data_IF_687600660240
#
_entry.id   IF_687600660240
#
_cell.length_a   1.000
_cell.length_b   1.000
_cell.length_c   1.000
_cell.angle_alpha   90.00
_cell.angle_beta   90.00
_cell.angle_gamma   90.00
#
_symmetry.space_group_name_H-M   'P 1'
#
loop_
_entity.id
_entity.type
_entity.pdbx_description
1 polymer ?
#
# COMPACT_ATOMS: atom_id res chain seq x y z
N UNK A 1 -5.92 -15.63 22.93
CA UNK A 1 -5.15 -15.43 22.10
C UNK A 1 -5.75 -13.92 21.75
N UNK A 2 -4.99 -12.54 21.89
CA UNK A 2 -4.91 -11.44 21.54
C UNK A 2 -6.19 -11.44 19.56
N UNK A 3 -7.14 -10.99 19.69
CA UNK A 3 -7.71 -10.95 18.43
C UNK A 3 -7.07 -10.29 17.34
N UNK A 4 -6.59 -11.03 16.31
CA UNK A 4 -5.89 -9.92 15.00
C UNK A 4 -6.74 -9.24 14.40
N UNK A 5 -6.00 -7.91 13.70
CA UNK A 5 -7.14 -6.75 13.31
C UNK A 5 -7.56 -7.46 11.95
N UNK A 6 -8.96 -7.35 12.34
CA UNK A 6 -9.84 -7.74 10.82
C UNK A 6 -10.96 -6.53 10.92
N UNK A 7 -11.89 -6.54 9.69
CA UNK A 7 -13.03 -6.17 9.80
C UNK A 7 -13.51 -6.12 10.59
N UNK A 8 -13.85 -7.54 11.02
CA UNK A 8 -14.96 -7.84 12.05
C UNK A 8 -14.28 -7.34 13.63
N UNK A 9 -12.79 -7.84 13.81
CA UNK A 9 -12.43 -7.35 14.92
C UNK A 9 -11.94 -5.53 15.22
N UNK A 10 -11.81 -4.97 14.51
CA UNK A 10 -11.58 -3.37 14.49
C UNK A 10 -12.42 -2.68 15.38
N UNK A 11 -13.15 -2.91 15.80
CA UNK A 11 -14.22 -2.25 16.92
C UNK A 11 -12.96 -2.74 18.51
N UNK A 12 -12.72 -3.49 18.39
CA UNK A 12 -11.49 -3.64 19.61
C UNK A 12 -10.01 -3.45 20.45
N UNK A 13 -10.29 -2.54 19.17
CA UNK A 13 -8.35 -2.28 18.70
C UNK A 13 -9.25 -0.76 19.19
N UNK A 14 -9.70 -0.21 20.13
CA UNK A 14 -9.76 1.39 20.67
C UNK A 14 -9.00 2.54 20.84
N UNK A 15 -7.43 2.08 20.87
CA UNK A 15 -6.43 2.95 20.93
C UNK A 15 -6.22 3.51 19.84
N UNK A 16 -6.37 2.84 18.75
CA UNK A 16 -5.88 3.21 17.12
C UNK A 16 -7.24 3.68 16.48
N UNK A 17 -7.32 5.07 16.18
CA UNK A 17 -8.10 6.02 15.08
C UNK A 17 -7.97 4.94 13.77
N UNK A 18 -9.22 4.43 13.33
CA UNK A 18 -10.29 3.89 12.47
C UNK A 18 -10.52 4.24 11.52
N UNK A 19 -10.60 3.80 10.32
CA UNK A 19 -11.04 4.56 9.23
C UNK A 19 -12.46 4.59 9.48
N UNK A 20 -12.88 5.91 8.95
CA UNK A 20 -14.19 6.15 9.17
C UNK A 20 -15.52 6.43 8.03
N UNK A 21 -15.05 5.62 6.94
CA UNK A 21 -15.55 5.08 5.96
C UNK A 21 -15.49 3.90 5.99
N UNK A 22 -16.60 3.29 5.15
CA UNK A 22 -17.40 1.81 4.69
C UNK A 22 -16.88 1.48 3.86
N UNK A 23 -15.29 0.78 3.80
CA UNK A 23 -14.82 0.12 3.35
C UNK A 23 -15.39 -0.81 2.37
N UNK A 24 -16.40 -1.14 2.29
CA UNK A 24 -17.47 -2.23 1.13
C UNK A 24 -17.34 -1.34 -0.29
N UNK A 25 -17.41 0.01 0.12
CA UNK A 25 -17.92 0.99 -0.97
C UNK A 25 -16.97 1.49 -1.43
N UNK A 26 -15.48 1.44 -1.36
CA UNK A 26 -14.33 1.77 -2.01
C UNK A 26 -13.82 1.23 -2.76
N UNK A 27 -13.69 1.73 -4.15
CA UNK A 27 -13.39 1.54 -5.32
C UNK A 27 -11.94 1.61 -5.40
N UNK A 28 -11.69 0.80 -6.41
CA UNK A 28 -9.94 0.68 -6.23
C UNK A 28 -9.83 2.05 -7.68
N UNK A 29 -9.31 2.97 -7.13
CA UNK A 29 -8.85 4.22 -8.05
C UNK A 29 -6.74 4.27 -8.50
N UNK A 30 -6.38 3.49 -7.66
CA UNK A 30 -4.89 3.36 -7.60
C UNK A 30 -4.19 2.13 -7.61
N UNK A 31 -2.97 1.91 -8.62
CA UNK A 31 -2.07 0.83 -8.51
C UNK A 31 -1.15 1.53 -7.91
N UNK A 32 -0.80 0.13 -6.75
CA UNK A 32 0.80 0.46 -6.65
C UNK A 32 1.47 -0.54 -6.41
N UNK A 33 2.71 -0.60 -7.42
CA UNK A 33 3.76 -1.66 -7.31
C UNK A 33 4.58 -1.31 -6.22
N UNK A 34 4.89 -2.10 -6.02
CA UNK A 34 5.95 -2.67 -4.57
C UNK A 34 5.37 -2.16 -2.99
N UNK A 35 4.40 -2.76 -2.62
CA UNK A 35 3.85 -2.57 -1.58
C UNK A 35 4.89 -2.82 -0.60
N UNK A 36 5.71 -1.95 0.07
CA UNK A 36 6.34 -2.00 1.34
C UNK A 36 6.41 -0.99 2.54
N UNK A 37 6.97 -0.80 3.03
CA UNK A 37 7.32 -0.32 5.08
C UNK A 37 6.81 1.20 3.73
N UNK A 38 7.44 1.66 3.28
CA UNK A 38 7.44 3.24 2.80
C UNK A 38 6.51 3.81 2.81
N UNK A 39 5.87 2.93 1.35
CA UNK A 39 4.23 3.08 0.75
C UNK A 39 3.19 2.93 1.81
N UNK A 40 3.45 2.47 2.94
CA UNK A 40 2.33 1.99 3.81
C UNK A 40 2.40 2.68 4.54
N UNK A 41 3.28 3.15 5.22
CA UNK A 41 3.82 4.60 6.30
C UNK A 41 3.69 6.04 5.42
N UNK A 42 3.39 5.97 4.58
CA UNK A 42 3.53 7.43 3.38
C UNK A 42 2.13 7.56 2.32
N UNK A 43 2.57 7.13 1.30
CA UNK A 43 0.99 7.22 0.10
C UNK A 43 -0.24 6.67 0.73
N UNK A 44 0.24 5.70 1.35
CA UNK A 44 -1.44 4.97 1.59
C UNK A 44 -2.29 5.74 3.13
N UNK A 45 -0.89 6.52 4.05
CA UNK A 45 -1.88 7.14 4.72
C UNK A 45 -2.70 8.77 4.71
N UNK A 46 -2.04 9.20 3.52
CA UNK A 46 -2.97 10.28 2.28
C UNK A 46 -4.48 10.07 1.84
N UNK A 47 -4.06 8.58 1.16
CA UNK A 47 -5.20 8.07 0.61
C UNK A 47 -6.04 7.75 1.48
N UNK A 48 -5.85 7.52 2.72
CA UNK A 48 -6.51 7.13 3.94
C UNK A 48 -7.55 8.41 4.42
N UNK A 49 -6.78 9.50 4.36
CA UNK A 49 -7.32 10.21 4.39
C UNK A 49 -8.36 11.39 3.81
N UNK A 50 -7.88 10.89 2.31
CA UNK A 50 -8.87 10.85 1.29
C UNK A 50 -10.40 9.90 1.41
N UNK A 51 -9.76 9.36 1.47
CA UNK A 51 -11.53 8.18 1.65
C UNK A 51 -12.15 8.26 2.94
N UNK A 52 -11.17 8.90 4.00
CA UNK A 52 -12.10 9.27 5.49
C UNK A 52 -12.67 10.57 5.16
N UNK A 53 -12.56 11.34 4.16
CA UNK A 53 -13.24 12.90 3.44
C UNK A 53 -14.31 13.03 2.72
N UNK A 54 -14.69 11.28 2.26
CA UNK A 54 -15.95 11.23 1.34
C UNK A 54 -15.46 10.28 -0.07
N UNK A 55 -13.84 10.68 -0.31
CA UNK A 55 -14.06 10.48 -1.82
C UNK A 55 -13.65 8.41 -1.88
N UNK A 56 -14.61 8.21 -2.11
CA UNK A 56 -14.16 6.85 -1.73
C UNK A 56 -13.58 5.91 -3.43
N UNK A 57 -13.42 6.96 -4.17
CA UNK A 57 -12.66 6.58 -5.60
C UNK A 57 -11.17 5.86 -5.73
N UNK A 58 -10.69 5.90 -4.46
CA UNK A 58 -9.08 6.19 -4.57
C UNK A 58 -8.45 5.01 -3.50
N UNK A 59 -9.11 4.15 -3.07
CA UNK A 59 -8.90 2.56 -2.78
C UNK A 59 -7.24 2.21 -3.55
N UNK A 60 -6.70 1.32 -3.31
CA UNK A 60 -5.25 1.13 -3.44
C UNK A 60 -5.22 -0.49 -3.36
N UNK A 61 -5.16 -0.97 -5.14
CA UNK A 61 -5.04 -2.22 -5.19
C UNK A 61 -3.44 -2.32 -5.27
N UNK A 62 -3.07 -2.82 -4.39
CA UNK A 62 -1.19 -3.16 -4.63
C UNK A 62 -1.04 -4.30 -5.21
N UNK A 63 0.18 -4.40 -6.02
CA UNK A 63 1.17 -5.26 -6.79
C UNK A 63 2.34 -5.58 -6.25
N UNK A 64 2.45 -7.07 -6.07
CA UNK A 64 4.35 -7.05 -5.39
C UNK A 64 4.97 -8.06 -6.62
N UNK A 65 6.15 -7.83 -6.63
CA UNK A 65 6.45 -8.72 -8.27
C UNK A 65 7.29 -9.51 -7.79
N UNK A 66 7.73 -9.20 -6.61
CA UNK A 66 9.24 -10.17 -6.27
C UNK A 66 8.77 -10.93 -4.81
N UNK A 67 7.45 -11.53 -4.13
CA UNK A 67 7.41 -11.79 -3.03
C UNK A 67 5.84 -11.76 -2.84
N UNK A 68 5.10 -12.75 -2.09
CA UNK A 68 4.05 -13.09 -1.27
C UNK A 68 3.95 -12.73 -0.54
N UNK A 69 4.88 -12.26 0.43
CA UNK A 69 5.08 -12.20 2.16
C UNK A 69 3.75 -11.22 2.53
N UNK A 70 4.01 -9.60 1.92
CA UNK A 70 3.30 -9.01 2.68
C UNK A 70 1.55 -9.29 2.39
N UNK A 71 1.67 -9.56 1.01
CA UNK A 71 -0.24 -10.12 0.96
C UNK A 71 -0.40 -11.46 2.18
N UNK A 72 0.58 -12.48 2.07
CA UNK A 72 0.27 -13.43 2.90
C UNK A 72 0.05 -12.81 4.38
N UNK A 73 0.62 -11.89 4.74
CA UNK A 73 0.71 -11.42 6.29
C UNK A 73 -0.50 -10.13 6.51
N UNK A 74 -0.98 -9.16 5.66
CA UNK A 74 -2.22 -8.94 5.43
C UNK A 74 -3.57 -9.50 4.81
N UNK A 75 -3.71 -9.93 4.13
CA UNK A 75 -5.03 -11.17 3.40
C UNK A 75 -5.40 -11.34 5.03
N UNK A 76 -4.96 -12.10 6.07
CA UNK A 76 -5.90 -12.60 7.36
C UNK A 76 -6.34 -11.10 7.96
N UNK A 77 -5.72 -9.91 7.67
CA UNK A 77 -6.35 -9.12 8.29
C UNK A 77 -7.30 -7.66 7.43
N UNK A 78 -7.72 -8.34 6.54
CA UNK A 78 -8.38 -8.03 5.56
C UNK A 78 -7.77 -6.16 4.70
N UNK A 79 -6.38 -6.51 4.45
CA UNK A 79 -5.53 -5.35 4.28
C UNK A 79 -5.42 -4.23 5.03
N UNK A 80 -6.02 -4.76 6.72
CA UNK A 80 -5.88 -4.09 7.28
C UNK A 80 -4.47 -3.83 7.87
N UNK A 81 -3.98 -2.77 8.31
CA UNK A 81 -2.34 -2.51 9.30
C UNK A 81 -2.63 -1.09 10.00
N UNK A 82 -2.20 -1.42 11.16
CA UNK A 82 -1.48 -0.07 11.84
C UNK A 82 -0.31 0.41 11.55
N UNK A 83 0.03 1.81 11.78
CA UNK A 83 0.77 2.88 11.65
C UNK A 83 1.01 3.18 13.28
N UNK A 84 2.35 3.64 13.17
CA UNK A 84 2.55 4.25 14.47
C UNK A 84 3.54 5.43 14.70
N UNK A 85 2.80 6.40 14.80
CA UNK A 85 3.81 7.98 14.72
C UNK A 85 4.00 7.78 16.31
N UNK A 86 5.65 8.15 16.51
CA UNK A 86 5.76 8.43 18.02
C UNK A 86 6.42 9.82 17.95
N UNK A 87 6.01 10.73 18.93
CA UNK A 87 6.38 11.64 19.57
C UNK A 87 7.33 11.72 20.69
N UNK A 88 7.59 12.40 21.62
CA UNK A 88 8.78 12.55 22.81
C UNK A 88 7.62 12.19 23.86
N UNK A 89 6.75 12.45 23.68
CA UNK A 89 5.79 12.09 25.14
C UNK A 89 4.66 10.76 24.54
N UNK A 90 4.31 11.04 23.35
CA UNK A 90 3.49 10.49 23.01
C UNK A 90 3.26 9.59 21.84
N UNK A 91 2.61 8.20 21.72
CA UNK A 91 2.03 7.74 20.56
C UNK A 91 1.08 7.62 20.25
N UNK A 92 0.59 8.23 18.77
CA UNK A 92 -0.54 7.90 18.49
C UNK A 92 -0.39 6.60 16.76
N UNK A 93 -1.23 5.63 17.60
CA UNK A 93 -2.33 4.35 16.58
C UNK A 93 -2.98 4.72 15.66
N UNK A 94 -2.87 4.24 14.38
CA UNK A 94 -3.77 5.00 13.54
C UNK A 94 -4.16 3.23 12.09
N UNK A 95 -4.99 2.81 12.76
CA UNK A 95 -5.48 1.63 11.73
C UNK A 95 -5.85 2.39 9.96
N UNK A 96 -4.94 1.81 8.96
CA UNK A 96 -5.47 2.25 7.55
C UNK A 96 -5.84 1.32 6.99
N UNK A 97 -6.88 1.36 6.13
CA UNK A 97 -7.43 0.67 5.62
C UNK A 97 -7.60 1.15 4.06
N UNK A 98 -6.69 2.12 3.44
CA UNK A 98 -6.68 2.34 2.47
C UNK A 98 -6.22 0.98 1.14
N UNK A 99 -5.61 0.31 1.51
CA UNK A 99 -4.88 -0.94 0.77
C UNK A 99 -6.75 -1.90 0.87
N UNK A 100 -6.82 -2.60 -0.55
CA UNK A 100 -7.63 -3.29 -0.32
C UNK A 100 -7.60 -4.38 -0.58
N UNK A 101 -6.35 -4.70 -1.97
CA UNK A 101 -5.96 -6.21 -1.91
C UNK A 101 -4.61 -6.06 -2.05
N UNK A 102 -3.86 -6.90 -2.31
CA UNK A 102 -2.18 -7.05 -2.82
C UNK A 102 -2.43 -8.44 -4.01
N UNK A 103 -2.00 -8.22 -5.23
CA UNK A 103 -1.74 -9.17 -6.09
C UNK A 103 -0.02 -9.46 -6.13
N UNK A 104 -0.36 -10.18 -6.67
CA UNK A 104 1.69 -11.23 -6.62
C UNK A 104 1.58 -11.67 -8.54
N UNK A 105 2.78 -10.76 -9.20
CA UNK A 105 3.30 -11.22 -10.14
C UNK A 105 3.21 -12.68 -10.52
N UNK A 106 3.48 -13.40 -9.92
CA UNK A 106 3.58 -14.39 -9.88
C UNK A 106 2.58 -15.39 -10.12
N UNK A 107 1.62 -15.28 -9.29
CA UNK A 107 -0.13 -15.77 -9.73
C UNK A 107 -0.80 -14.77 -10.10
N UNK A 108 -0.81 -14.05 -10.48
CA UNK A 108 -2.25 -13.13 -10.67
C UNK A 108 -1.54 -11.73 -11.96
N UNK A 109 -0.77 -12.17 -12.47
CA UNK A 109 0.12 -11.42 -13.63
C UNK A 109 -0.94 -10.89 -14.52
N UNK A 110 -1.82 -11.56 -14.79
CA UNK A 110 -3.31 -11.14 -16.10
C UNK A 110 -4.12 -10.27 -15.13
N UNK A 111 -4.01 -10.49 -14.02
CA UNK A 111 -5.10 -9.49 -13.49
C UNK A 111 -4.56 -8.01 -12.73
N UNK A 112 -3.31 -7.99 -12.59
CA UNK A 112 -2.20 -6.86 -12.90
C UNK A 112 -1.97 -6.19 -14.20
N UNK A 113 -2.40 -6.81 -15.44
CA UNK A 113 -2.49 -6.15 -16.62
C UNK A 113 -3.33 -5.68 -16.57
N UNK A 114 -4.90 -6.54 -16.61
CA UNK A 114 -5.76 -5.90 -16.67
C UNK A 114 -6.24 -4.70 -15.92
N UNK A 115 -5.85 -4.69 -14.64
CA UNK A 115 -5.88 -3.20 -13.70
C UNK A 115 -5.11 -2.35 -14.84
N UNK A 116 -3.81 -1.99 -14.86
CA UNK A 116 -3.37 -1.45 -15.71
C UNK A 116 -4.45 -0.94 -16.60
N UNK A 117 -4.90 -1.76 -17.66
CA UNK A 117 -6.10 -1.75 -18.82
C UNK A 117 -7.02 -1.12 -17.99
N UNK A 118 -7.46 -0.94 -17.14
CA UNK A 118 -8.64 -0.46 -16.87
C UNK A 118 -8.98 0.93 -16.82
N UNK A 119 -10.15 1.20 -17.14
CA UNK A 119 -10.31 2.87 -16.80
C UNK A 119 -10.77 3.19 -15.58
N UNK A 120 -11.28 2.09 -14.46
CA UNK A 120 -11.11 2.00 -13.25
C UNK A 120 -10.03 2.55 -11.94
N UNK A 121 -8.76 2.18 -13.23
CA UNK A 121 -7.29 2.85 -12.21
C UNK A 121 -7.18 4.07 -12.89
N UNK A 122 -6.94 5.13 -12.13
CA UNK A 122 -6.62 6.44 -12.34
C UNK A 122 -4.85 7.33 -12.48
N UNK A 123 -4.53 6.04 -11.56
CA UNK A 123 -2.98 6.56 -11.13
C UNK A 123 -2.50 5.35 -10.84
N UNK A 124 -1.33 5.13 -11.31
CA UNK A 124 0.09 3.83 -10.98
C UNK A 124 0.82 4.64 -10.91
N UNK A 125 1.45 4.05 -9.40
CA UNK A 125 2.42 4.41 -8.39
C UNK A 125 3.28 3.43 -8.14
N UNK A 126 4.43 3.55 -8.20
CA UNK A 126 5.82 2.52 -7.82
C UNK A 126 6.79 3.37 -6.61
N UNK A 127 7.05 1.53 -6.02
CA UNK A 127 8.18 2.45 -4.84
C UNK A 127 9.27 1.46 -5.94
N UNK A 128 10.35 1.90 -6.36
CA UNK A 128 11.76 2.17 -6.93
C UNK A 128 12.33 2.17 -5.99
N UNK A 129 13.40 0.96 -5.69
CA UNK A 129 15.05 1.37 -4.99
C UNK A 129 15.76 2.32 -5.67
N UNK A 130 17.02 2.53 -4.97
CA UNK A 130 18.18 3.51 -6.27
C UNK A 130 18.71 2.51 -6.72
N UNK A 131 18.57 1.31 -6.46
CA UNK A 131 19.11 -0.26 -7.47
C UNK A 131 18.10 -0.63 -8.38
N UNK A 132 17.73 -0.04 -8.23
CA UNK A 132 16.04 -0.10 -9.40
C UNK A 132 16.07 0.79 -10.61
N UNK A 133 17.13 2.06 -10.65
CA UNK A 133 17.74 3.21 -11.90
C UNK A 133 18.90 2.50 -11.94
N UNK A 134 19.87 1.34 -12.24
CA UNK A 134 20.30 0.65 -11.99
C UNK A 134 20.21 -0.38 -13.39
N UNK A 135 20.62 -0.40 -14.54
CA UNK A 135 20.43 -1.30 -15.53
C UNK A 135 21.38 -2.54 -14.99
N UNK A 136 20.62 -3.69 -15.36
CA UNK A 136 21.71 -5.13 -15.20
C UNK A 136 22.99 -4.87 -15.80
N UNK A 137 23.33 -4.01 -16.69
CA UNK A 137 24.90 -4.27 -17.07
C UNK A 137 25.09 -2.90 -17.34
N UNK A 138 26.28 -2.91 -15.67
CA UNK A 138 26.93 -1.84 -15.18
C UNK A 138 28.06 -1.10 -16.12
N UNK A 139 28.43 -1.94 -16.91
CA UNK A 139 29.48 -1.48 -18.18
C UNK A 139 28.85 -0.25 -19.34
N UNK A 140 27.31 0.26 -19.49
CA UNK A 140 26.88 1.05 -19.89
C UNK A 140 26.11 2.59 -19.30
N UNK A 141 26.10 2.28 -18.22
CA UNK A 141 25.49 3.50 -17.50
C UNK A 141 26.27 4.45 -16.42
N UNK A 142 27.59 4.54 -16.24
CA UNK A 142 28.50 5.33 -15.68
C UNK A 142 27.81 6.69 -16.19
N UNK A 143 26.90 7.39 -15.41
CA UNK A 143 27.22 8.82 -16.41
C UNK A 143 28.15 9.00 -16.00
N UNK A 144 28.86 10.08 -16.65
CA UNK A 144 30.21 10.77 -16.51
C UNK A 144 30.00 11.35 -15.57
N UNK A 145 30.38 11.22 -14.29
CA UNK A 145 30.34 12.16 -13.12
C UNK A 145 32.10 12.52 -13.99
N UNK A 146 31.39 14.23 -14.20
CA UNK A 146 32.14 15.03 -14.27
C UNK A 146 32.33 15.89 -13.02
N UNK A 147 33.80 15.28 -12.53
CA UNK A 147 34.29 15.98 -11.25
C UNK A 147 34.38 17.13 -11.62
N UNK A 148 33.69 18.02 -10.69
CA UNK A 148 33.93 19.43 -10.17
C UNK A 148 34.93 20.07 -9.66
#
# INVERSE_FOLDING_TARGET
MPDRLSQKTLSAFSLARHPSYDRSKVKAGILHIGVGGFHRAHQAIYTEDVLASGDLRWGIIGANLRSANMRDRLKPQDFLYTTCTRHIDLSEYRVVGALQNILTLEQQRQEIIGLIASPGIKIITLTITEKGYCPVSYTHLTLPTTPC
#
